data_IF_451906948266
#
_entry.id   IF_451906948266
#
_cell.length_a   1.000
_cell.length_b   1.000
_cell.length_c   1.000
_cell.angle_alpha   90.00
_cell.angle_beta   90.00
_cell.angle_gamma   90.00
#
_symmetry.space_group_name_H-M   'P 1'
#
loop_
_entity.id
_entity.type
_entity.pdbx_description
1 polymer ?
#
# COMPACT_ATOMS: atom_id res chain seq x y z
N UNK A 1 1.52 2.15 -8.50
CA UNK A 1 2.62 0.85 -8.41
C UNK A 1 3.42 1.30 -9.52
N UNK A 2 3.14 0.94 -10.93
CA UNK A 2 4.47 1.02 -11.84
C UNK A 2 4.40 2.61 -12.00
N UNK A 3 3.40 3.31 -11.70
CA UNK A 3 3.54 4.75 -11.96
C UNK A 3 4.32 5.86 -11.18
N UNK A 4 3.96 5.15 -10.12
CA UNK A 4 4.52 5.80 -8.31
C UNK A 4 6.03 5.08 -7.84
N UNK A 5 5.98 4.39 -8.23
CA UNK A 5 7.39 3.29 -7.25
C UNK A 5 8.17 2.85 -8.64
N UNK A 6 7.50 2.51 -9.63
CA UNK A 6 8.16 1.41 -10.68
C UNK A 6 7.90 -0.21 -10.82
N UNK A 7 6.95 -0.17 -9.77
CA UNK A 7 6.72 -1.84 -9.65
C UNK A 7 6.16 -3.04 -10.06
N UNK A 8 5.92 -3.35 -10.96
CA UNK A 8 4.98 -4.44 -11.20
C UNK A 8 4.73 -5.62 -10.39
N UNK A 9 2.95 -5.88 -10.52
CA UNK A 9 2.34 -6.04 -9.78
C UNK A 9 0.88 -7.36 -9.88
N UNK A 10 0.70 -8.33 -9.68
CA UNK A 10 0.17 -9.69 -9.98
C UNK A 10 -0.83 -10.08 -8.94
N UNK A 11 -2.45 -10.85 -9.32
CA UNK A 11 -2.47 -11.25 -7.92
C UNK A 11 -3.70 -10.40 -7.51
N UNK A 12 -3.84 -9.57 -8.03
CA UNK A 12 -4.91 -8.42 -7.43
C UNK A 12 -6.36 -9.45 -6.68
N UNK A 13 -6.61 -9.04 -4.89
CA UNK A 13 -7.21 -9.57 -4.60
C UNK A 13 -7.85 -8.13 -3.79
N UNK A 14 -9.74 -8.27 -4.13
CA UNK A 14 -10.04 -7.68 -3.13
C UNK A 14 -9.85 -7.81 -1.48
N UNK A 15 -9.77 -6.62 -0.64
CA UNK A 15 -9.71 -6.63 0.94
C UNK A 15 -10.85 -6.09 1.36
N UNK A 16 -11.15 -5.06 1.17
CA UNK A 16 -11.75 -3.90 1.84
C UNK A 16 -12.30 -2.64 1.12
N UNK A 17 -13.48 -1.48 1.98
CA UNK A 17 -13.45 -0.49 1.10
C UNK A 17 -13.71 0.62 2.47
N UNK A 18 -13.00 2.18 2.80
CA UNK A 18 -13.86 2.73 3.19
C UNK A 18 -14.06 3.93 2.94
N UNK A 19 -15.17 4.78 3.58
CA UNK A 19 -14.99 6.06 2.86
C UNK A 19 -14.13 7.26 3.51
N UNK A 20 -14.08 8.03 2.66
CA UNK A 20 -12.78 8.89 3.13
C UNK A 20 -13.19 10.31 2.37
N UNK A 21 -13.62 11.28 3.95
CA UNK A 21 -14.39 12.27 2.93
C UNK A 21 -13.60 13.55 2.83
N UNK A 22 -12.53 13.03 2.47
CA UNK A 22 -11.70 14.40 1.55
C UNK A 22 -11.60 14.19 0.25
N UNK A 23 -12.44 14.93 -0.85
CA UNK A 23 -13.05 15.50 -0.86
C UNK A 23 -13.99 15.21 -0.64
N UNK A 24 -14.46 13.76 -1.05
CA UNK A 24 -15.82 12.59 -1.19
C UNK A 24 -15.46 11.39 -1.33
N UNK A 25 -14.27 10.79 -1.06
CA UNK A 25 -13.84 9.39 -2.06
C UNK A 25 -14.20 8.28 -1.15
N UNK A 26 -14.35 7.11 -1.91
CA UNK A 26 -13.95 5.37 -1.15
C UNK A 26 -12.63 4.68 -1.94
N UNK A 27 -12.50 4.86 -0.47
CA UNK A 27 -10.87 4.04 -0.44
C UNK A 27 -11.29 2.30 -0.93
N UNK A 28 -10.49 2.25 -1.64
CA UNK A 28 -10.98 0.59 -2.13
C UNK A 28 -9.32 -0.22 -2.04
N UNK A 29 -8.77 -1.34 -0.85
CA UNK A 29 -7.72 -1.85 -0.80
C UNK A 29 -8.22 -3.18 -1.65
N UNK A 30 -6.57 -3.77 -1.85
CA UNK A 30 -6.53 -4.67 -2.16
C UNK A 30 -5.09 -5.02 -2.20
N UNK A 31 -4.78 -6.36 -1.96
CA UNK A 31 -4.01 -7.25 -1.87
C UNK A 31 -3.09 -7.41 -3.15
N UNK A 32 -1.58 -7.10 -3.21
CA UNK A 32 -1.21 -7.47 -4.57
C UNK A 32 0.17 -8.28 -4.42
N UNK A 33 0.67 -8.95 -5.44
CA UNK A 33 2.33 -10.30 -5.45
C UNK A 33 3.08 -9.37 -5.66
N UNK A 34 4.27 -9.20 -5.54
CA UNK A 34 5.22 -8.67 -6.24
C UNK A 34 5.34 -9.30 -7.69
N UNK A 35 5.62 -8.56 -9.42
CA UNK A 35 5.98 -9.15 -9.96
C UNK A 35 6.75 -8.91 -10.75
N UNK A 36 7.63 -7.86 -10.43
CA UNK A 36 9.00 -7.58 -11.27
C UNK A 36 9.04 -5.75 -11.01
N UNK A 37 10.50 -5.10 -11.48
CA UNK A 37 10.59 -4.38 -11.44
C UNK A 37 11.61 -3.55 -10.16
N UNK A 38 12.49 -2.76 -10.31
CA UNK A 38 13.41 -1.97 -9.20
C UNK A 38 12.49 -0.64 -8.86
N UNK A 39 12.39 -0.51 -7.34
CA UNK A 39 11.98 0.69 -6.67
C UNK A 39 12.42 1.97 -7.62
N UNK A 40 11.68 3.07 -7.80
CA UNK A 40 11.93 3.68 -8.61
C UNK A 40 10.56 5.23 -7.99
N UNK A 41 11.02 5.87 -6.80
CA UNK A 41 9.90 6.43 -6.63
C UNK A 41 9.58 7.71 -7.42
N UNK A 42 8.70 7.78 -7.80
CA UNK A 42 8.28 9.16 -8.76
C UNK A 42 8.46 10.64 -8.44
N UNK A 43 9.03 11.78 -8.62
CA UNK A 43 9.48 12.85 -8.17
C UNK A 43 8.18 13.78 -8.09
N UNK A 44 7.67 14.10 -6.99
CA UNK A 44 6.60 15.16 -6.56
C UNK A 44 5.34 14.11 -6.21
N UNK A 45 5.58 12.71 -5.86
CA UNK A 45 4.13 12.15 -5.50
C UNK A 45 4.81 11.37 -4.29
N UNK A 46 6.23 10.73 -4.42
CA UNK A 46 6.52 9.76 -3.29
C UNK A 46 7.89 10.34 -3.13
N UNK A 47 7.88 10.53 -1.70
CA UNK A 47 9.68 10.98 -1.00
C UNK A 47 10.34 9.95 -1.08
N UNK A 48 9.90 8.68 -0.45
CA UNK A 48 10.84 7.86 -0.59
C UNK A 48 9.85 6.40 -0.51
N UNK A 49 10.60 4.95 -0.61
CA UNK A 49 9.95 3.91 -0.88
C UNK A 49 10.79 2.78 -0.68
N UNK A 50 10.68 1.84 0.08
CA UNK A 50 11.11 0.52 0.03
C UNK A 50 10.72 -0.80 0.82
N UNK A 51 10.97 -1.70 0.72
CA UNK A 51 10.38 -3.19 1.05
C UNK A 51 11.11 -3.14 2.50
N UNK A 52 9.87 -3.68 3.43
CA UNK A 52 10.43 -3.67 4.81
C UNK A 52 9.92 -5.33 5.17
N UNK A 53 10.57 -5.75 5.90
CA UNK A 53 10.29 -6.66 6.88
C UNK A 53 9.37 -6.97 7.87
N UNK A 54 8.55 -8.13 7.80
CA UNK A 54 7.28 -8.10 9.38
C UNK A 54 7.98 -7.56 10.37
N UNK A 55 8.94 -8.16 10.71
CA UNK A 55 9.52 -7.76 12.13
C UNK A 55 10.43 -5.92 12.35
N UNK A 56 10.21 -5.69 11.32
CA UNK A 56 11.05 -4.24 11.12
C UNK A 56 10.54 -3.23 10.02
N UNK A 57 9.47 -3.16 10.82
CA UNK A 57 7.94 -1.86 10.22
C UNK A 57 8.55 -0.29 10.41
N UNK A 58 8.37 0.70 9.83
CA UNK A 58 8.47 2.13 10.37
C UNK A 58 7.42 2.18 10.74
N UNK A 59 7.33 3.59 11.19
CA UNK A 59 5.78 4.59 12.04
C UNK A 59 5.29 3.84 11.01
N UNK A 60 3.90 2.89 11.41
CA UNK A 60 2.44 3.05 10.35
C UNK A 60 1.49 4.44 10.75
N UNK A 61 0.34 3.84 9.90
CA UNK A 61 -0.83 5.34 10.21
C UNK A 61 -1.47 4.68 11.12
N UNK A 62 -2.37 5.50 11.00
CA UNK A 62 -3.42 5.22 12.73
C UNK A 62 -3.77 3.92 12.32
N UNK A 63 -4.61 3.33 13.23
CA UNK A 63 -5.13 1.97 13.32
C UNK A 63 -6.30 2.00 12.66
N UNK A 64 -7.61 2.83 12.61
CA UNK A 64 -8.50 3.05 12.41
C UNK A 64 -8.39 3.40 10.98
N UNK A 65 -6.96 3.77 9.41
CA UNK A 65 -7.08 3.75 8.55
C UNK A 65 -7.60 2.19 7.57
N UNK A 66 -8.08 2.50 6.57
CA UNK A 66 -7.70 1.52 5.73
C UNK A 66 -6.05 0.61 5.21
N UNK A 67 -5.16 2.11 5.53
CA UNK A 67 -4.36 1.58 5.28
C UNK A 67 -3.53 0.70 6.40
N UNK A 68 -3.53 1.36 7.36
CA UNK A 68 -2.97 0.08 8.59
C UNK A 68 -3.56 -1.04 8.84
N UNK A 69 -5.10 -1.11 8.78
CA UNK A 69 -6.13 -2.57 8.39
C UNK A 69 -5.36 -3.48 7.42
N UNK A 70 -5.42 -2.72 6.39
CA UNK A 70 -4.10 -3.56 5.32
C UNK A 70 -3.07 -4.10 5.56
N UNK A 71 -2.16 -3.37 6.43
CA UNK A 71 -1.29 -4.02 6.66
C UNK A 71 -1.01 -4.58 8.24
N UNK A 72 -1.68 -4.78 8.70
CA UNK A 72 -2.06 -5.53 9.65
C UNK A 72 -2.50 -6.95 9.36
N UNK A 73 -3.43 -6.83 8.22
CA UNK A 73 -3.88 -7.72 7.86
C UNK A 73 -2.73 -9.11 6.56
N UNK A 74 -2.24 -8.10 6.35
CA UNK A 74 -1.16 -8.82 5.07
C UNK A 74 0.17 -9.69 6.49
N UNK A 75 0.61 -8.62 7.72
CA UNK A 75 1.35 -9.49 8.49
C UNK A 75 0.67 -11.15 8.93
N UNK A 76 -0.97 -10.78 9.13
CA UNK A 76 -1.52 -12.36 9.82
C UNK A 76 -1.30 -13.18 9.02
N UNK A 77 -0.89 -13.45 7.70
CA UNK A 77 -1.02 -14.55 6.73
C UNK A 77 -0.06 -15.11 6.86
#
# INVERSE_FOLDING_TARGET
MREEVGVEIAGLRYFASQPWPFPNSLMIAFFADYAGGDIVPQPDEIEDAAWFAPDALPALPDPVSIARRLIDAALAA
#
